data_IF_919981968901
#
_entry.id   IF_919981968901
#
_cell.length_a   1.000
_cell.length_b   1.000
_cell.length_c   1.000
_cell.angle_alpha   90.00
_cell.angle_beta   90.00
_cell.angle_gamma   90.00
#
_symmetry.space_group_name_H-M   'P 1'
#
loop_
_entity.id
_entity.type
_entity.pdbx_description
1 polymer ?
#
# COMPACT_ATOMS: atom_id res chain seq x y z
N UNK A 1 31.85 6.58 9.73
CA UNK A 1 30.51 7.21 8.88
C UNK A 1 29.41 7.72 9.93
N UNK A 2 28.81 8.55 9.12
CA UNK A 2 27.54 9.50 10.43
C UNK A 2 26.62 8.53 10.20
N UNK A 3 25.57 7.72 11.02
CA UNK A 3 24.38 7.14 11.03
C UNK A 3 23.13 7.16 9.57
N UNK A 4 22.99 8.85 9.45
CA UNK A 4 22.34 8.98 8.74
C UNK A 4 23.01 8.74 6.71
N UNK A 5 24.73 9.10 6.89
CA UNK A 5 25.18 8.47 5.53
C UNK A 5 25.09 7.28 5.34
N UNK A 6 24.81 5.59 6.26
CA UNK A 6 24.65 4.34 6.52
C UNK A 6 23.15 4.00 6.11
N UNK A 7 22.33 5.12 6.83
CA UNK A 7 21.10 4.65 5.80
C UNK A 7 20.55 5.24 4.26
N UNK A 8 21.20 6.34 4.17
CA UNK A 8 21.00 6.75 2.67
C UNK A 8 22.13 5.82 1.85
N UNK A 9 22.41 5.21 1.85
CA UNK A 9 23.74 4.16 1.19
C UNK A 9 22.71 3.01 1.56
N UNK A 10 21.94 2.25 2.06
CA UNK A 10 21.29 1.35 2.57
C UNK A 10 19.95 1.44 1.54
N UNK A 11 19.50 2.72 1.68
CA UNK A 11 18.14 3.08 1.34
C UNK A 11 18.14 3.19 -0.73
N UNK A 12 19.67 3.73 -0.93
CA UNK A 12 20.20 4.10 -2.47
C UNK A 12 20.09 2.48 -3.06
N UNK A 13 21.28 1.43 -1.98
CA UNK A 13 20.99 0.06 -2.81
C UNK A 13 20.12 -0.62 -2.53
N UNK A 14 18.60 -0.60 -2.12
CA UNK A 14 17.42 -0.96 -2.40
C UNK A 14 16.96 -0.22 -3.06
N UNK A 15 16.92 0.96 -3.57
CA UNK A 15 16.04 1.50 -4.53
C UNK A 15 17.02 1.20 -6.25
N UNK A 16 18.30 0.71 -6.06
CA UNK A 16 19.33 0.25 -7.05
C UNK A 16 18.57 -1.07 -7.41
N UNK A 17 18.08 -2.08 -6.51
CA UNK A 17 17.68 -3.20 -6.50
C UNK A 17 15.82 -3.16 -7.25
N UNK A 18 15.49 -1.67 -7.36
CA UNK A 18 13.86 -2.16 -7.12
C UNK A 18 12.96 -2.62 -5.97
N UNK A 19 13.42 -2.53 -5.05
CA UNK A 19 12.61 -2.64 -3.91
C UNK A 19 12.26 -1.58 -3.16
N UNK A 20 11.02 -1.60 -2.98
CA UNK A 20 10.34 -0.77 -2.30
C UNK A 20 9.41 -1.28 -0.65
N UNK A 21 9.24 -0.98 -0.05
CA UNK A 21 8.62 -1.31 1.64
C UNK A 21 7.81 -0.20 2.25
N UNK A 22 6.72 -1.40 2.33
CA UNK A 22 5.83 -0.18 2.87
C UNK A 22 5.66 -0.77 4.75
N UNK A 23 6.21 -0.39 5.22
CA UNK A 23 6.53 -0.75 6.96
C UNK A 23 5.09 -0.23 7.70
N UNK A 24 4.73 -0.47 8.39
CA UNK A 24 3.45 -0.17 9.42
C UNK A 24 2.48 0.32 8.45
N UNK A 25 1.65 1.56 9.53
CA UNK A 25 0.58 1.87 8.73
C UNK A 25 0.13 2.35 7.71
N UNK A 26 -0.61 2.15 7.27
CA UNK A 26 -0.96 2.68 5.82
C UNK A 26 -1.63 4.23 6.22
N UNK A 27 -1.17 5.22 6.00
CA UNK A 27 -1.05 7.20 6.11
C UNK A 27 -0.50 7.89 5.54
N UNK A 28 -0.74 8.68 4.76
CA UNK A 28 -0.32 9.90 3.82
C UNK A 28 1.15 9.54 3.49
N UNK A 29 1.83 9.91 5.14
CA UNK A 29 3.28 9.75 5.18
C UNK A 29 3.88 8.43 4.39
N UNK A 30 3.54 7.59 4.64
CA UNK A 30 3.52 6.00 4.10
C UNK A 30 3.36 6.07 2.65
N UNK A 31 1.59 6.49 2.26
CA UNK A 31 1.32 6.56 1.06
C UNK A 31 2.91 7.22 0.13
N UNK A 32 3.11 8.82 0.42
CA UNK A 32 4.00 9.39 -0.19
C UNK A 32 5.35 8.63 -0.48
N UNK A 33 5.76 7.99 0.83
CA UNK A 33 6.93 7.26 1.02
C UNK A 33 6.93 6.35 -0.40
N UNK A 34 5.96 5.33 -0.25
CA UNK A 34 5.94 4.59 -1.54
C UNK A 34 5.64 4.70 -2.66
N UNK A 35 4.73 5.94 -3.23
CA UNK A 35 4.23 6.51 -4.38
C UNK A 35 5.39 7.44 -5.12
N UNK A 36 6.19 7.81 -4.72
CA UNK A 36 7.58 8.69 -4.57
C UNK A 36 8.32 7.72 -5.37
N UNK A 37 8.76 6.66 -4.97
CA UNK A 37 9.56 5.63 -4.89
C UNK A 37 8.97 4.53 -6.00
N UNK A 38 7.94 4.29 -6.50
CA UNK A 38 7.37 3.50 -7.38
C UNK A 38 7.29 4.45 -8.88
N UNK A 39 6.73 5.55 -8.89
CA UNK A 39 7.16 6.58 -9.31
C UNK A 39 8.43 6.87 -10.11
N UNK A 40 9.61 7.14 -9.30
CA UNK A 40 10.95 7.55 -9.43
C UNK A 40 11.23 5.92 -10.48
N UNK A 41 10.90 4.80 -9.47
CA UNK A 41 11.59 3.88 -10.40
C UNK A 41 11.00 3.23 -12.05
N UNK A 42 9.85 3.67 -12.29
CA UNK A 42 8.65 3.79 -13.15
C UNK A 42 9.72 4.66 -14.55
N UNK A 43 9.86 5.70 -13.97
CA UNK A 43 10.55 6.92 -14.73
C UNK A 43 11.89 6.02 -15.59
N UNK A 44 13.15 5.55 -15.09
CA UNK A 44 14.01 5.34 -14.80
C UNK A 44 14.01 4.09 -15.96
N UNK A 45 13.23 3.19 -15.88
CA UNK A 45 12.71 1.90 -16.55
C UNK A 45 11.65 1.29 -16.72
N UNK A 46 11.01 0.42 -17.07
CA UNK A 46 9.69 -0.92 -17.16
C UNK A 46 10.40 -2.01 -16.31
N UNK A 47 11.37 -2.38 -16.14
CA UNK A 47 11.85 -3.11 -15.38
C UNK A 47 10.68 -3.68 -13.84
N UNK A 48 10.61 -5.18 -13.30
CA UNK A 48 9.23 -5.54 -12.44
C UNK A 48 10.47 -4.26 -10.83
N UNK A 49 9.18 -4.25 -10.47
CA UNK A 49 9.36 -3.37 -8.92
C UNK A 49 8.92 -4.12 -7.86
N UNK A 50 9.62 -4.34 -7.12
CA UNK A 50 9.55 -5.01 -5.74
C UNK A 50 8.77 -4.38 -4.36
N UNK A 51 7.63 -4.80 -4.25
CA UNK A 51 6.94 -4.10 -3.19
C UNK A 51 6.57 -5.04 -1.79
N UNK A 52 7.39 -5.15 -0.80
CA UNK A 52 7.28 -5.89 -0.03
C UNK A 52 6.20 -5.20 1.52
N UNK A 53 5.15 -5.37 1.68
CA UNK A 53 4.19 -5.52 2.78
C UNK A 53 4.47 -5.80 3.87
N UNK A 54 4.81 -4.91 5.27
CA UNK A 54 4.29 -5.63 6.37
C UNK A 54 3.08 -3.95 7.21
N UNK A 55 2.03 -4.48 7.24
CA UNK A 55 1.16 -4.08 7.43
C UNK A 55 0.29 -3.95 8.27
N UNK A 56 -0.35 -3.38 9.40
CA UNK A 56 -1.35 -4.10 9.85
C UNK A 56 -2.51 -3.24 9.07
N UNK A 57 -2.49 -2.30 8.00
CA UNK A 57 -3.59 -1.54 7.54
C UNK A 57 -3.03 0.12 7.52
N UNK A 58 -4.39 0.58 7.52
CA UNK A 58 -4.76 1.71 7.80
C UNK A 58 -6.16 2.79 7.30
N UNK A 59 -5.79 4.16 6.81
CA UNK A 59 -6.92 4.83 5.64
C UNK A 59 -7.09 4.26 4.47
N UNK A 60 -8.02 4.30 4.00
CA UNK A 60 -8.42 3.73 3.05
C UNK A 60 -8.14 4.29 1.89
N UNK A 61 -8.12 5.76 2.13
CA UNK A 61 -8.13 6.92 0.73
C UNK A 61 -6.46 6.79 0.84
N UNK A 62 -5.50 6.96 1.45
CA UNK A 62 -4.11 6.78 1.54
C UNK A 62 -3.69 5.43 0.66
N UNK A 63 -4.51 4.28 0.97
CA UNK A 63 -4.39 3.42 0.41
C UNK A 63 -4.87 3.55 -1.03
N UNK A 64 -5.92 3.39 -1.17
CA UNK A 64 -6.30 3.42 -2.50
C UNK A 64 -5.70 4.69 -3.35
N UNK A 65 -4.80 5.76 -3.35
CA UNK A 65 -3.35 6.22 -3.53
C UNK A 65 -2.45 5.68 -3.96
N UNK A 66 -2.28 4.83 -3.14
CA UNK A 66 -1.56 3.77 -3.82
C UNK A 66 -1.61 2.51 -4.75
N UNK A 67 -2.79 2.13 -4.83
CA UNK A 67 -3.55 1.03 -5.44
C UNK A 67 -3.41 2.02 -6.99
N UNK A 68 -3.82 2.92 -6.90
CA UNK A 68 -4.20 3.73 -8.36
C UNK A 68 -2.96 3.99 -8.73
N UNK A 69 -1.75 4.55 -7.92
CA UNK A 69 -0.41 4.57 -8.82
C UNK A 69 -0.01 3.36 -9.19
N UNK A 70 0.09 2.12 -8.66
CA UNK A 70 0.47 0.69 -8.85
C UNK A 70 -0.24 0.63 -10.09
N UNK A 71 -1.53 0.84 -10.25
CA UNK A 71 -2.40 0.32 -11.41
C UNK A 71 -2.03 0.98 -12.32
N UNK A 72 -1.13 2.27 -12.50
CA UNK A 72 -0.96 3.50 -13.43
C UNK A 72 0.52 3.14 -14.46
N UNK A 73 1.13 2.40 -13.16
CA UNK A 73 2.53 2.06 -13.75
C UNK A 73 2.80 1.40 -14.93
N UNK A 74 3.80 1.83 -15.67
CA UNK A 74 4.69 0.75 -16.71
C UNK A 74 4.78 -0.37 -16.41
N UNK A 75 5.57 -0.47 -15.56
CA UNK A 75 6.57 -1.30 -14.75
C UNK A 75 5.46 -2.68 -13.80
N UNK A 76 5.72 -3.49 -14.33
CA UNK A 76 4.87 -4.62 -13.43
C UNK A 76 4.92 -4.22 -11.81
N UNK A 77 4.25 -4.24 -10.24
CA UNK A 77 4.76 -4.73 -9.36
C UNK A 77 4.59 -5.83 -8.79
N UNK A 78 5.62 -6.35 -8.56
CA UNK A 78 6.02 -7.59 -7.34
C UNK A 78 5.19 -7.58 -5.64
N UNK A 79 4.07 -7.58 -5.53
CA UNK A 79 3.68 -7.77 -4.12
C UNK A 79 4.18 -8.86 -2.94
N UNK A 80 4.88 -8.38 -2.06
CA UNK A 80 5.47 -9.86 -1.29
C UNK A 80 4.87 -9.15 0.67
N UNK A 81 4.07 -10.01 0.60
CA UNK A 81 4.09 -10.24 2.28
C UNK A 81 4.86 -10.54 3.02
N UNK A 82 5.35 -10.17 3.86
CA UNK A 82 6.43 -10.20 5.01
C UNK A 82 5.87 -10.01 6.48
N UNK A 83 5.37 -10.43 7.25
CA UNK A 83 4.73 -10.67 8.62
C UNK A 83 2.79 -10.54 8.64
N UNK A 84 3.23 -9.27 8.02
CA UNK A 84 1.17 -9.10 8.10
C UNK A 84 0.84 -8.11 7.19
N UNK A 85 -0.13 -8.51 6.23
CA UNK A 85 -0.81 -8.00 5.25
C UNK A 85 -1.86 -7.60 5.60
N UNK A 86 -2.57 -6.40 6.48
CA UNK A 86 -4.01 -6.88 7.33
C UNK A 86 -5.11 -5.89 6.30
N UNK A 87 -5.81 -6.09 6.32
CA UNK A 87 -7.02 -4.32 6.00
C UNK A 87 -6.35 -3.72 4.45
N UNK A 88 -6.29 -2.85 4.95
CA UNK A 88 -5.59 -2.07 3.63
C UNK A 88 -4.27 -2.55 2.75
N UNK A 89 -3.55 -3.48 4.05
CA UNK A 89 -2.05 -3.53 3.71
C UNK A 89 -2.27 -5.13 2.73
N UNK A 90 -3.58 -5.50 3.01
CA UNK A 90 -4.26 -6.62 1.95
C UNK A 90 -4.70 -6.56 0.58
N UNK A 91 -5.45 -5.34 0.96
CA UNK A 91 -5.78 -4.93 -0.91
C UNK A 91 -4.57 -4.85 -1.68
N UNK A 92 -3.21 -4.11 -1.17
CA UNK A 92 -2.29 -3.49 -1.63
C UNK A 92 -1.46 -4.76 -1.49
N UNK A 93 -1.62 -6.03 -1.39
CA UNK A 93 -0.99 -7.08 -1.57
C UNK A 93 -1.58 -8.01 -2.32
N UNK A 94 -3.12 -7.22 -2.75
CA UNK A 94 -3.83 -8.45 -4.36
C UNK A 94 -3.47 -7.60 -5.59
N UNK A 95 -3.32 -5.67 -5.23
CA UNK A 95 -3.11 -4.83 -6.55
C UNK A 95 -1.77 -5.69 -7.62
N UNK A 96 -0.88 -6.38 -6.78
CA UNK A 96 0.27 -6.30 -7.38
C UNK A 96 0.17 -7.28 -8.72
N UNK A 97 1.12 -7.23 -9.86
CA UNK A 97 0.80 -8.04 -10.90
C UNK A 97 0.31 -9.50 -11.12
N UNK A 98 -0.72 -10.28 -11.46
CA UNK A 98 -1.26 -11.59 -11.85
C UNK A 98 0.17 -12.76 -12.04
N UNK A 99 0.30 -13.49 -10.87
CA UNK A 99 1.63 -14.36 -10.96
C UNK A 99 2.49 -13.92 -10.12
N UNK A 100 2.67 -12.37 -9.84
CA UNK A 100 3.70 -12.09 -9.41
C UNK A 100 3.42 -11.26 -7.48
N UNK A 101 2.38 -11.92 -6.99
CA UNK A 101 1.80 -11.46 -5.58
C UNK A 101 2.23 -12.71 -4.89
N UNK A 102 3.21 -12.26 -3.89
CA UNK A 102 4.25 -13.61 -3.04
C UNK A 102 3.99 -13.05 -1.06
N UNK A 103 3.72 -14.89 -0.65
CA UNK A 103 3.61 -14.44 0.83
C UNK A 103 4.88 -15.46 1.19
N UNK A 104 5.62 -14.83 2.57
CA UNK A 104 6.10 -15.55 3.03
C UNK A 104 6.21 -16.41 4.12
N UNK A 105 6.53 -17.39 4.40
CA UNK A 105 6.29 -18.51 5.12
C UNK A 105 5.82 -18.52 6.65
N UNK A 106 5.62 -17.18 7.15
CA UNK A 106 5.31 -16.75 8.33
C UNK A 106 4.76 -15.63 8.41
N UNK A 107 4.47 -15.07 7.15
CA UNK A 107 3.07 -14.25 7.01
C UNK A 107 2.06 -14.35 7.08
N UNK A 108 1.02 -13.65 7.52
CA UNK A 108 -0.33 -13.69 7.80
C UNK A 108 -1.15 -12.23 6.76
N UNK A 109 -2.30 -12.82 6.02
CA UNK A 109 -3.19 -12.12 5.46
C UNK A 109 -4.38 -12.14 5.77
N UNK A 110 -5.19 -11.00 6.35
CA UNK A 110 -6.10 -10.70 7.38
C UNK A 110 -7.31 -9.70 6.38
N UNK A 111 -8.07 -9.75 6.20
CA UNK A 111 -9.30 -8.92 5.28
C UNK A 111 -10.42 -8.59 6.19
N UNK A 112 -10.91 -7.77 6.37
CA UNK A 112 -12.07 -6.93 7.13
C UNK A 112 -13.17 -6.03 6.17
N UNK A 113 -14.12 -6.00 6.93
CA UNK A 113 -14.74 -4.56 6.59
C UNK A 113 -14.23 -3.14 6.95
N UNK A 114 -14.64 -2.11 6.42
CA UNK A 114 -13.73 -1.03 6.48
C UNK A 114 -14.49 -0.26 7.80
N UNK A 115 -13.61 0.01 8.71
CA UNK A 115 -14.37 0.95 9.94
C UNK A 115 -14.29 2.13 9.67
N UNK A 116 -15.62 3.21 10.08
CA UNK A 116 -15.53 4.57 10.51
C UNK A 116 -16.67 4.78 11.62
N UNK A 117 -16.58 6.23 11.67
CA UNK A 117 -18.05 7.12 12.53
C UNK A 117 -18.18 8.05 12.27
N UNK A 118 -19.28 8.39 12.66
CA UNK A 118 -20.13 9.41 11.97
C UNK A 118 -20.59 10.45 13.63
N UNK A 119 -20.51 11.65 13.28
CA UNK A 119 -21.26 12.71 14.18
C UNK A 119 -21.54 13.94 13.53
N UNK A 120 -22.61 14.83 14.11
CA UNK A 120 -23.24 15.84 13.32
C UNK A 120 -24.76 15.64 12.92
N UNK A 121 -24.98 16.99 12.45
CA UNK A 121 -26.33 16.77 11.94
C UNK A 121 -26.92 15.08 11.35
N UNK A 122 -27.95 15.26 11.18
CA UNK A 122 -28.67 13.91 10.61
C UNK A 122 -28.05 13.62 9.91
N UNK A 123 -28.29 14.73 8.49
CA UNK A 123 -27.99 14.82 6.86
C UNK A 123 -25.92 14.27 7.13
N UNK A 124 -25.36 14.88 8.02
CA UNK A 124 -24.06 14.13 8.43
C UNK A 124 -24.03 13.43 8.41
N UNK A 125 -24.76 12.23 9.39
CA UNK A 125 -24.56 10.79 9.48
C UNK A 125 -24.76 9.89 8.27
N UNK A 126 -26.19 10.50 8.08
CA UNK A 126 -26.69 10.06 6.94
C UNK A 126 -25.71 9.72 5.59
N UNK A 127 -24.81 11.27 5.32
CA UNK A 127 -23.87 11.18 4.25
C UNK A 127 -22.52 10.52 4.44
N UNK A 128 -22.06 10.03 5.56
CA UNK A 128 -21.13 9.71 6.22
C UNK A 128 -21.39 7.92 6.17
N UNK A 129 -22.66 7.78 6.32
CA UNK A 129 -23.04 6.04 6.33
C UNK A 129 -23.11 5.60 4.91
N UNK A 130 -23.69 6.47 4.10
CA UNK A 130 -23.45 6.02 2.78
C UNK A 130 -22.27 5.97 1.88
N UNK A 131 -21.22 6.86 2.59
CA UNK A 131 -19.77 6.76 2.24
C UNK A 131 -19.07 5.54 2.95
N UNK A 132 -19.62 5.03 4.03
CA UNK A 132 -18.63 3.81 4.38
C UNK A 132 -19.40 2.55 3.60
N UNK A 133 -20.23 2.81 3.44
CA UNK A 133 -20.76 1.47 2.60
C UNK A 133 -20.69 1.20 1.34
N UNK A 134 -20.59 2.46 0.45
CA UNK A 134 -19.93 2.57 -0.86
C UNK A 134 -18.37 2.01 -0.78
N UNK A 135 -17.58 2.68 0.18
CA UNK A 135 -16.34 1.95 1.02
C UNK A 135 -16.16 0.70 0.64
N UNK A 136 -16.78 -0.02 1.57
CA UNK A 136 -16.76 -1.09 1.45
C UNK A 136 -17.07 -2.38 0.70
N UNK A 137 -18.50 -2.00 -0.37
CA UNK A 137 -18.52 -2.11 -1.65
C UNK A 137 -17.53 -2.30 -2.35
N UNK A 138 -16.78 -0.91 -2.52
CA UNK A 138 -15.58 -0.74 -3.62
C UNK A 138 -14.45 -1.91 -2.93
N UNK A 139 -13.89 -1.59 -1.62
CA UNK A 139 -13.20 -2.73 -1.09
C UNK A 139 -13.55 -4.12 -1.50
N UNK A 140 -14.93 -4.79 -1.59
CA UNK A 140 -15.18 -5.67 -1.78
C UNK A 140 -14.52 -6.43 -3.04
N UNK A 141 -14.56 -5.66 -4.12
CA UNK A 141 -14.58 -5.88 -5.60
C UNK A 141 -13.40 -5.96 -6.26
N UNK A 142 -12.13 -5.90 -5.28
CA UNK A 142 -10.45 -6.23 -5.42
C UNK A 142 -9.87 -7.35 -4.72
#
# INVERSE_FOLDING_TARGET
MSKLKIQDAIDSKLIEQRKVFLWGQVDDKSAKHVIDRLLYLDALETADIQLYINSPGGYVTSGFAMYDCIQSLKSDVSTICTGLAASMGSILLSVGAKGKRFIQPHARVMIHQPSGGARGQASDIEITAQEILKTKELSAKF
#
